data_IF_235711620565
#
_entry.id   IF_235711620565
#
_cell.length_a   1.000
_cell.length_b   1.000
_cell.length_c   1.000
_cell.angle_alpha   90.00
_cell.angle_beta   90.00
_cell.angle_gamma   90.00
#
_symmetry.space_group_name_H-M   'P 1'
#
loop_
_entity.id
_entity.type
_entity.pdbx_description
1 polymer ?
#
# COMPACT_ATOMS: atom_id res chain seq x y z
N UNK A 1 -42.68 58.42 11.76
CA UNK A 1 -43.20 57.02 11.81
C UNK A 1 -42.66 56.70 10.55
N UNK A 2 -41.58 55.87 10.82
CA UNK A 2 -41.10 54.64 10.00
C UNK A 2 -39.80 53.66 10.52
N UNK A 3 -40.04 53.43 11.79
CA UNK A 3 -39.64 51.88 12.37
C UNK A 3 -40.22 50.97 12.06
N UNK A 4 -41.34 50.99 11.26
CA UNK A 4 -42.03 49.42 10.83
C UNK A 4 -41.45 48.77 10.38
N UNK A 5 -40.99 50.04 9.07
CA UNK A 5 -40.58 49.83 7.99
C UNK A 5 -38.91 48.24 8.02
N UNK A 6 -38.28 49.38 9.03
CA UNK A 6 -37.05 48.69 9.26
C UNK A 6 -37.23 47.11 10.20
N UNK A 7 -38.02 46.93 10.56
CA UNK A 7 -38.36 45.90 11.09
C UNK A 7 -38.83 44.46 10.23
N UNK A 8 -39.40 45.28 8.91
CA UNK A 8 -39.55 43.71 8.26
C UNK A 8 -38.36 43.94 7.02
N UNK A 9 -37.60 44.89 7.16
CA UNK A 9 -36.46 44.33 6.43
C UNK A 9 -35.34 43.55 7.54
N UNK A 10 -35.23 43.85 8.66
CA UNK A 10 -34.47 43.03 9.28
C UNK A 10 -34.93 41.48 9.21
N UNK A 11 -36.29 41.48 9.20
CA UNK A 11 -36.63 39.99 9.28
C UNK A 11 -36.88 39.30 7.97
N UNK A 12 -36.82 39.93 6.98
CA UNK A 12 -36.64 39.47 5.86
C UNK A 12 -35.30 39.06 5.16
N UNK A 13 -33.97 39.71 6.08
CA UNK A 13 -32.60 39.55 6.00
C UNK A 13 -32.48 38.13 6.82
N UNK A 14 -32.72 38.30 8.19
CA UNK A 14 -32.98 37.03 8.63
C UNK A 14 -33.57 35.72 8.28
N UNK A 15 -34.31 35.99 7.62
CA UNK A 15 -34.92 34.54 6.41
C UNK A 15 -34.01 34.56 5.47
N UNK A 16 -33.75 35.18 5.02
CA UNK A 16 -33.06 34.85 3.38
C UNK A 16 -31.82 34.32 4.05
N UNK A 17 -31.07 34.53 5.36
CA UNK A 17 -29.85 33.84 6.02
C UNK A 17 -30.78 32.30 6.15
N UNK A 18 -31.07 32.33 7.15
CA UNK A 18 -32.14 30.90 6.86
C UNK A 18 -32.14 29.79 6.24
N UNK A 19 -32.80 30.27 4.91
CA UNK A 19 -32.88 29.57 3.95
C UNK A 19 -31.97 29.36 3.37
N UNK A 20 -30.68 30.55 2.66
CA UNK A 20 -29.61 30.41 2.34
C UNK A 20 -28.28 28.84 3.22
N UNK A 21 -28.90 28.96 4.45
CA UNK A 21 -28.28 28.27 5.44
C UNK A 21 -29.09 26.62 5.00
N UNK A 22 -29.95 26.65 4.77
CA UNK A 22 -31.11 25.27 5.09
C UNK A 22 -30.71 25.23 2.85
N UNK A 23 -30.61 25.92 2.12
CA UNK A 23 -29.88 25.37 1.12
C UNK A 23 -28.87 24.86 1.02
N UNK A 24 -27.62 25.68 1.18
CA UNK A 24 -26.10 25.58 1.13
C UNK A 24 -26.20 24.17 1.48
N UNK A 25 -26.00 23.35 1.01
CA UNK A 25 -25.36 22.22 1.23
C UNK A 25 -23.59 21.89 1.28
N UNK A 26 -23.22 22.74 3.10
CA UNK A 26 -22.18 22.78 2.76
C UNK A 26 -21.27 21.54 2.88
N UNK A 27 -21.84 20.52 3.67
CA UNK A 27 -21.65 18.96 3.60
C UNK A 27 -22.37 18.16 2.14
N UNK A 28 -21.81 18.16 0.99
CA UNK A 28 -21.42 17.48 -0.05
C UNK A 28 -20.29 16.39 0.70
N UNK A 29 -20.99 15.50 1.53
CA UNK A 29 -20.46 14.29 1.66
C UNK A 29 -20.08 13.60 0.09
N UNK A 30 -19.38 13.60 -0.47
CA UNK A 30 -18.98 13.02 -1.74
C UNK A 30 -18.59 11.71 -0.97
N UNK A 31 -20.15 10.74 -1.56
CA UNK A 31 -19.08 9.74 -1.44
C UNK A 31 -18.51 9.00 -2.81
N UNK A 32 -17.37 9.95 -2.33
CA UNK A 32 -16.20 9.31 -3.39
C UNK A 32 -16.39 7.82 -4.01
N UNK A 33 -17.05 7.37 -5.08
CA UNK A 33 -17.12 6.40 -5.87
C UNK A 33 -15.97 5.38 -5.99
N UNK A 34 -15.69 5.18 -4.70
CA UNK A 34 -14.31 3.90 -4.66
C UNK A 34 -14.31 2.68 -5.61
N UNK A 35 -14.75 3.32 -6.65
CA UNK A 35 -14.18 1.88 -8.06
C UNK A 35 -12.75 2.39 -7.63
N UNK A 36 -11.70 1.26 -7.27
CA UNK A 36 -10.66 2.08 -6.91
C UNK A 36 -9.83 1.11 -7.25
N UNK A 37 -9.10 2.17 -7.75
CA UNK A 37 -7.82 2.46 -8.75
C UNK A 37 -7.02 0.98 -8.25
N UNK A 38 -6.92 -0.14 -7.28
CA UNK A 38 -6.64 -0.54 -7.46
C UNK A 38 -5.89 -1.63 -8.56
N UNK A 39 -6.77 -2.21 -9.07
CA UNK A 39 -6.64 -3.02 -10.44
C UNK A 39 -5.68 -2.47 -11.30
N UNK A 40 -5.90 -1.18 -11.50
CA UNK A 40 -5.20 -0.18 -12.21
C UNK A 40 -4.08 -0.41 -11.99
N UNK A 41 -3.57 0.27 -10.51
CA UNK A 41 -2.14 0.61 -9.74
C UNK A 41 -1.52 -0.88 -9.97
N UNK A 42 -2.12 -1.79 -9.69
CA UNK A 42 -1.62 -3.30 -9.71
C UNK A 42 -0.89 -3.75 -10.95
N UNK A 43 -1.75 -3.72 -11.84
CA UNK A 43 -1.47 -3.85 -13.26
C UNK A 43 -0.17 -2.95 -13.96
N UNK A 44 -0.41 -1.38 -13.10
CA UNK A 44 0.83 -0.50 -13.39
C UNK A 44 2.33 -1.14 -12.98
N UNK A 45 2.00 -0.92 -11.56
CA UNK A 45 3.24 -1.83 -10.94
C UNK A 45 3.74 -3.13 -11.69
N UNK A 46 3.31 -3.55 -11.99
CA UNK A 46 3.24 -5.12 -12.95
C UNK A 46 3.97 -4.71 -14.17
N UNK A 47 3.57 -4.16 -14.85
CA UNK A 47 4.29 -3.97 -16.47
C UNK A 47 5.53 -2.88 -15.55
N UNK A 48 5.70 -1.53 -14.89
CA UNK A 48 6.97 -0.73 -14.17
C UNK A 48 7.90 -1.69 -14.10
N UNK A 49 7.43 -2.21 -13.05
CA UNK A 49 8.58 -2.96 -12.25
C UNK A 49 9.17 -3.98 -13.11
N UNK A 50 8.58 -4.89 -14.07
CA UNK A 50 8.85 -5.84 -15.10
C UNK A 50 10.41 -4.47 -16.09
N UNK A 51 9.49 -3.52 -16.80
CA UNK A 51 10.29 -2.86 -17.61
C UNK A 51 11.73 -2.36 -16.30
N UNK A 52 11.43 -1.52 -15.39
CA UNK A 52 12.86 -1.08 -14.46
C UNK A 52 13.72 -2.39 -14.05
N UNK A 53 13.40 -3.52 -13.68
CA UNK A 53 14.35 -4.48 -13.76
C UNK A 53 14.91 -4.73 -15.28
N UNK A 54 14.18 -5.09 -16.32
CA UNK A 54 14.80 -5.07 -17.51
C UNK A 54 15.34 -3.94 -18.14
N UNK A 55 15.22 -2.67 -17.59
CA UNK A 55 16.45 -1.73 -17.99
C UNK A 55 17.73 -2.03 -17.13
N UNK A 56 17.70 -2.61 -16.03
CA UNK A 56 19.30 -2.60 -15.05
C UNK A 56 20.00 -3.83 -15.28
N UNK A 57 19.37 -4.93 -15.92
CA UNK A 57 19.84 -5.92 -16.68
C UNK A 57 21.15 -5.23 -17.54
N UNK A 58 22.59 -5.88 -16.94
CA UNK A 58 23.19 -5.57 -17.76
C UNK A 58 23.75 -4.06 -17.85
N UNK A 59 23.60 -3.43 -16.60
CA UNK A 59 24.22 -1.98 -16.22
C UNK A 59 25.44 -2.91 -14.93
N UNK A 60 26.58 -2.01 -14.21
CA UNK A 60 26.91 -2.15 -13.51
C UNK A 60 25.98 -1.61 -12.01
N UNK A 61 24.83 -1.05 -12.20
CA UNK A 61 24.12 -0.64 -11.19
C UNK A 61 23.49 -1.31 -10.05
N UNK A 62 23.86 -1.31 -8.67
CA UNK A 62 22.98 -2.42 -7.88
C UNK A 62 21.29 -2.59 -7.92
N UNK A 63 20.90 -3.54 -8.91
CA UNK A 63 19.84 -3.51 -8.71
C UNK A 63 19.14 -3.92 -7.93
N UNK A 64 19.60 -4.86 -6.68
CA UNK A 64 18.39 -4.39 -5.43
C UNK A 64 18.11 -3.30 -4.85
N UNK A 65 18.87 -2.31 -4.80
CA UNK A 65 19.14 -1.60 -4.13
C UNK A 65 17.66 -0.53 -4.92
N UNK A 66 17.91 -0.20 -6.58
CA UNK A 66 17.82 0.58 -7.38
C UNK A 66 15.90 -0.16 -7.30
N UNK A 67 15.89 -1.34 -7.72
CA UNK A 67 14.32 -1.96 -7.36
C UNK A 67 13.51 -1.53 -5.73
N UNK A 68 14.04 -1.75 -5.10
CA UNK A 68 13.67 -1.11 -3.31
C UNK A 68 13.66 0.06 -3.46
N UNK A 69 13.97 1.45 -4.14
CA UNK A 69 13.94 2.43 -4.46
C UNK A 69 12.37 2.77 -5.24
N UNK A 70 12.51 2.25 -6.50
CA UNK A 70 11.67 1.81 -7.47
C UNK A 70 10.11 1.81 -6.27
N UNK A 71 10.24 0.56 -5.83
CA UNK A 71 9.39 -0.42 -5.40
C UNK A 71 8.80 0.63 -4.15
N UNK A 72 9.57 1.65 -3.19
CA UNK A 72 9.47 2.22 -1.98
C UNK A 72 8.60 3.44 -2.48
N UNK A 73 9.08 4.55 -3.53
CA UNK A 73 8.70 5.62 -4.62
C UNK A 73 7.11 5.21 -5.05
N UNK A 74 7.06 4.18 -5.66
CA UNK A 74 5.69 3.33 -6.61
C UNK A 74 4.83 3.35 -5.16
N UNK A 75 5.04 2.78 -3.96
CA UNK A 75 3.89 2.74 -2.91
C UNK A 75 3.39 3.32 -2.40
N UNK A 76 4.68 4.58 -1.92
CA UNK A 76 3.99 5.81 -1.86
C UNK A 76 3.16 6.75 -2.74
N UNK A 77 3.45 6.66 -3.93
CA UNK A 77 2.77 7.46 -4.79
C UNK A 77 1.22 6.52 -4.70
N UNK A 78 1.07 5.18 -4.73
CA UNK A 78 -0.18 4.54 -4.66
C UNK A 78 -0.73 4.13 -3.63
N UNK A 79 -0.23 5.29 -1.97
CA UNK A 79 -1.14 5.26 -1.14
C UNK A 79 -1.58 6.89 -1.24
N UNK A 80 -1.04 7.58 -1.96
CA UNK A 80 -1.79 9.21 -2.09
C UNK A 80 -3.06 8.68 -3.02
N UNK A 81 -2.67 7.29 -3.57
CA UNK A 81 -4.26 7.34 -4.36
C UNK A 81 -5.55 6.60 -3.89
N UNK A 82 -4.80 5.42 -3.57
CA UNK A 82 -5.68 4.15 -1.97
C UNK A 82 -4.37 4.23 -1.08
N UNK A 83 -5.44 4.73 0.34
CA UNK A 83 -4.42 5.06 1.44
C UNK A 83 -4.08 3.55 2.06
N UNK A 84 -5.13 2.43 1.56
CA UNK A 84 -5.10 1.08 1.62
C UNK A 84 -4.44 0.75 1.08
N UNK A 85 -3.93 0.86 0.28
CA UNK A 85 -3.04 0.02 -0.78
C UNK A 85 -2.11 -0.32 -0.82
N UNK A 86 -1.55 -1.71 -0.03
CA UNK A 86 -0.31 -2.60 0.31
C UNK A 86 -0.02 -3.48 -0.63
N UNK A 87 1.49 -3.20 -0.99
CA UNK A 87 2.20 -4.28 -1.82
C UNK A 87 3.16 -5.27 -1.15
N UNK A 88 3.34 -6.67 -1.52
CA UNK A 88 4.19 -7.20 -1.09
C UNK A 88 4.93 -7.83 -2.93
N UNK A 89 6.28 -7.50 -2.61
CA UNK A 89 7.01 -8.13 -3.80
C UNK A 89 7.46 -9.32 -3.15
N UNK A 90 7.83 -10.47 -3.91
CA UNK A 90 9.01 -11.33 -3.78
C UNK A 90 9.95 -11.43 -5.12
N UNK A 91 11.25 -11.35 -4.89
CA UNK A 91 12.22 -10.53 -6.42
C UNK A 91 13.89 -12.18 -5.86
N UNK A 92 13.71 -12.95 -6.98
CA UNK A 92 14.88 -13.75 -6.72
C UNK A 92 16.03 -13.64 -7.37
N UNK A 93 16.86 -12.95 -7.15
CA UNK A 93 18.42 -12.42 -7.74
C UNK A 93 19.63 -12.99 -7.31
N UNK A 94 20.65 -13.12 -8.39
CA UNK A 94 21.88 -14.16 -7.60
C UNK A 94 21.84 -14.87 -7.13
N UNK A 95 20.74 -15.98 -6.94
CA UNK A 95 20.82 -17.33 -5.77
C UNK A 95 20.20 -16.28 -4.22
N UNK A 96 19.88 -15.57 -4.26
CA UNK A 96 19.09 -14.71 -3.09
C UNK A 96 18.01 -13.76 -3.47
N UNK A 97 16.94 -14.90 -2.38
CA UNK A 97 15.81 -14.35 -2.29
C UNK A 97 15.69 -12.93 -1.43
N UNK A 98 14.56 -12.00 -2.59
CA UNK A 98 14.72 -10.79 -1.64
C UNK A 98 13.06 -10.48 -1.10
N UNK A 99 12.50 -10.47 -0.02
CA UNK A 99 10.97 -10.28 0.29
C UNK A 99 10.79 -8.71 0.45
N UNK A 100 9.38 -7.94 -0.03
CA UNK A 100 9.40 -6.31 0.42
C UNK A 100 8.00 -6.82 0.93
N UNK A 101 7.57 -6.67 2.30
CA UNK A 101 6.63 -6.21 3.12
C UNK A 101 6.36 -4.63 2.76
N UNK A 102 5.12 -4.24 2.07
CA UNK A 102 5.15 -2.62 2.08
C UNK A 102 3.11 -2.91 2.94
N UNK A 103 2.70 -3.90 3.20
CA UNK A 103 1.01 -3.98 3.86
C UNK A 103 1.73 -3.50 5.62
N UNK A 104 0.54 -2.43 5.46
CA UNK A 104 0.05 -1.96 7.26
C UNK A 104 -0.04 -3.09 8.10
N UNK A 105 0.83 -4.12 8.03
CA UNK A 105 0.20 -5.81 8.57
C UNK A 105 1.57 -6.48 8.41
N UNK A 106 1.71 -7.78 9.26
CA UNK A 106 2.79 -8.61 9.33
C UNK A 106 2.44 -9.42 8.03
N UNK A 107 3.37 -10.27 7.46
CA UNK A 107 3.28 -11.08 6.61
C UNK A 107 4.23 -12.37 7.43
N UNK A 108 3.58 -13.59 7.34
CA UNK A 108 4.79 -14.76 7.31
C UNK A 108 5.32 -15.32 6.25
N UNK A 109 6.46 -16.03 5.99
CA UNK A 109 7.29 -16.60 4.91
C UNK A 109 7.38 -17.97 5.45
N UNK A 110 6.32 -19.23 4.63
CA UNK A 110 6.29 -20.57 5.35
C UNK A 110 8.09 -21.23 4.58
N UNK A 111 8.31 -20.61 3.49
CA UNK A 111 9.74 -21.10 2.81
C UNK A 111 10.82 -20.70 2.72
N UNK A 112 11.96 -21.20 3.07
CA UNK A 112 13.28 -20.22 2.97
C UNK A 112 13.81 -19.79 4.04
N UNK A 113 13.34 -19.70 5.52
CA UNK A 113 14.15 -19.20 6.85
C UNK A 113 14.48 -20.93 7.27
N UNK A 114 15.64 -20.66 7.84
CA UNK A 114 16.61 -22.02 8.11
C UNK A 114 16.95 -22.16 9.60
N UNK A 115 16.34 -20.65 10.51
CA UNK A 115 15.91 -20.82 11.69
C UNK A 115 15.28 -20.24 12.57
N UNK A 116 14.20 -20.81 13.34
CA UNK A 116 13.19 -19.95 14.25
C UNK A 116 11.91 -19.29 14.02
N UNK A 117 11.14 -19.33 14.78
CA UNK A 117 9.84 -18.69 13.97
C UNK A 117 9.88 -17.32 13.71
N UNK A 118 10.64 -16.89 14.74
CA UNK A 118 11.13 -15.65 14.44
C UNK A 118 11.62 -14.84 13.03
N UNK A 119 12.02 -15.40 12.23
CA UNK A 119 12.83 -15.08 11.10
C UNK A 119 11.89 -14.80 9.67
N UNK A 120 11.23 -15.87 10.13
CA UNK A 120 10.04 -15.73 9.07
C UNK A 120 8.69 -14.80 8.93
N UNK A 121 8.33 -13.87 10.28
CA UNK A 121 7.84 -13.24 10.20
C UNK A 121 8.53 -11.97 10.48
N UNK A 122 7.70 -10.92 9.16
CA UNK A 122 7.67 -9.99 8.58
C UNK A 122 7.09 -8.71 8.66
N UNK A 123 7.63 -8.12 9.39
CA UNK A 123 6.66 -6.82 9.82
C UNK A 123 6.59 -6.04 8.67
N UNK A 124 4.70 -5.33 8.66
CA UNK A 124 5.00 -4.48 7.51
C UNK A 124 5.13 -3.16 8.05
N UNK A 125 4.90 -2.31 6.60
CA UNK A 125 5.98 -1.48 6.66
C UNK A 125 4.72 0.18 6.74
N UNK A 126 4.37 0.00 8.35
CA UNK A 126 3.62 1.14 8.89
C UNK A 126 3.47 1.92 8.16
N UNK A 127 2.60 2.84 7.40
CA UNK A 127 2.24 3.62 6.31
C UNK A 127 1.73 4.67 7.07
N UNK A 128 1.09 4.70 8.16
CA UNK A 128 0.28 5.41 9.46
C UNK A 128 0.51 5.51 10.84
N UNK A 129 0.98 6.47 11.10
CA UNK A 129 1.31 6.66 12.61
C UNK A 129 0.46 7.21 13.79
N UNK A 130 0.00 6.33 14.63
CA UNK A 130 -0.97 7.02 15.63
C UNK A 130 -0.55 8.34 16.13
N UNK A 131 -1.44 9.27 15.78
CA UNK A 131 -0.94 10.80 16.89
C UNK A 131 -2.47 10.91 17.54
N UNK A 132 -1.73 11.21 18.72
CA UNK A 132 -3.28 11.40 19.84
C UNK A 132 -3.36 12.88 20.04
N UNK A 133 -3.79 13.84 19.57
CA UNK A 133 -4.71 15.05 20.07
C UNK A 133 -5.03 15.36 21.45
N UNK A 134 -4.40 15.69 22.22
CA UNK A 134 -5.77 16.36 23.65
C UNK A 134 -5.88 17.00 23.50
N UNK A 135 -7.27 17.90 23.91
CA UNK A 135 -8.00 18.91 24.32
C UNK A 135 -8.62 18.94 25.52
N UNK A 136 -7.47 19.07 26.64
CA UNK A 136 -7.77 19.38 28.13
C UNK A 136 -9.45 18.58 28.36
N UNK A 137 -9.29 17.48 28.54
CA UNK A 137 -9.92 15.47 28.55
C UNK A 137 -10.56 15.46 27.71
N UNK A 138 -10.26 15.98 26.25
CA UNK A 138 -10.44 14.74 24.68
C UNK A 138 -9.37 14.42 24.31
N UNK A 139 -9.24 12.93 24.10
CA UNK A 139 -8.36 12.64 23.97
C UNK A 139 -8.80 12.60 22.47
N UNK A 140 -7.97 12.52 21.41
CA UNK A 140 -8.71 11.96 19.90
C UNK A 140 -7.65 11.41 19.23
N UNK A 141 -7.36 10.20 19.27
CA UNK A 141 -6.49 9.34 18.35
C UNK A 141 -6.89 9.29 16.67
N UNK A 142 -6.03 9.87 15.52
CA UNK A 142 -6.10 9.98 14.54
C UNK A 142 -4.37 9.31 13.74
N UNK A 143 -4.59 8.49 12.50
CA UNK A 143 -3.87 8.28 12.07
C UNK A 143 -3.22 9.24 11.22
N UNK A 144 -1.47 9.61 11.07
CA UNK A 144 -1.69 10.15 10.15
C UNK A 144 -0.72 9.60 8.98
N UNK A 145 -0.08 9.92 7.76
CA UNK A 145 0.37 9.32 6.77
C UNK A 145 1.62 9.63 6.94
N UNK A 146 2.49 8.40 7.43
CA UNK A 146 4.46 8.53 7.24
C UNK A 146 4.72 9.45 5.85
N UNK A 147 5.25 10.39 5.86
CA UNK A 147 5.62 10.83 5.02
C UNK A 147 6.85 10.10 3.90
N UNK A 148 7.36 9.29 5.27
CA UNK A 148 8.76 8.25 4.29
C UNK A 148 8.20 6.93 5.09
N UNK A 149 8.50 6.19 3.92
CA UNK A 149 8.24 4.43 4.01
C UNK A 149 9.49 4.28 4.58
N UNK A 150 9.57 3.64 5.50
CA UNK A 150 10.59 2.76 5.47
C UNK A 150 11.16 1.85 4.74
N UNK A 151 12.02 1.21 5.11
CA UNK A 151 13.00 -0.18 4.08
C UNK A 151 12.21 -0.94 4.57
N UNK A 152 11.31 -1.15 4.26
CA UNK A 152 10.74 -2.62 4.68
C UNK A 152 10.96 -3.79 3.49
N UNK A 153 12.49 -4.71 3.47
CA UNK A 153 12.56 -4.99 3.01
C UNK A 153 13.67 -6.28 3.66
N UNK A 154 13.42 -7.41 3.57
CA UNK A 154 14.70 -8.66 4.21
C UNK A 154 15.27 -9.18 2.67
N UNK A 155 16.67 -9.84 2.68
CA UNK A 155 17.14 -10.53 2.50
C UNK A 155 16.98 -11.64 2.82
N UNK A 156 16.30 -12.78 2.25
CA UNK A 156 16.57 -14.34 2.78
C UNK A 156 17.39 -14.95 1.89
N UNK A 157 18.91 -15.50 2.51
CA UNK A 157 19.82 -16.19 2.21
C UNK A 157 19.37 -17.55 2.80
N UNK A 158 19.03 -18.48 1.84
CA UNK A 158 19.45 -19.86 1.87
C UNK A 158 20.50 -20.11 1.42
N UNK A 159 21.10 -21.64 1.97
CA UNK A 159 22.61 -21.87 1.35
C UNK A 159 22.10 -23.11 0.47
N UNK A 160 20.67 -23.48 0.55
CA UNK A 160 20.08 -24.79 -0.04
C UNK A 160 19.27 -24.97 -1.33
N UNK A 161 19.44 -23.66 -1.89
CA UNK A 161 18.33 -23.92 -3.48
C UNK A 161 18.79 -24.66 -4.42
N UNK A 162 18.82 -25.59 -4.48
CA UNK A 162 19.52 -27.02 -5.76
C UNK A 162 19.29 -26.32 -7.42
N UNK A 163 20.11 -26.16 -7.99
CA UNK A 163 19.93 -25.42 -9.24
C UNK A 163 18.82 -26.50 -10.11
N UNK A 164 17.60 -25.84 -10.81
CA UNK A 164 16.59 -26.44 -11.77
C UNK A 164 15.82 -26.63 -10.93
N UNK A 165 15.34 -26.25 -9.72
CA UNK A 165 13.94 -27.23 -8.87
C UNK A 165 13.42 -25.35 -8.76
N UNK A 166 12.39 -25.46 -9.15
CA UNK A 166 11.47 -24.24 -8.85
C UNK A 166 11.33 -24.12 -7.57
N UNK A 167 11.25 -22.86 -7.21
CA UNK A 167 11.73 -22.62 -5.20
C UNK A 167 10.13 -22.14 -5.27
N UNK A 168 9.22 -22.81 -4.13
CA UNK A 168 8.38 -22.76 -3.66
C UNK A 168 8.05 -21.49 -2.59
N UNK A 169 7.74 -20.31 -2.97
CA UNK A 169 6.99 -19.35 -2.03
C UNK A 169 6.17 -19.53 -1.29
N UNK A 170 5.49 -19.59 -0.24
CA UNK A 170 4.53 -19.22 0.45
C UNK A 170 4.66 -17.95 1.30
N UNK A 171 3.59 -17.33 1.09
CA UNK A 171 3.30 -15.65 2.00
C UNK A 171 2.29 -15.71 2.35
N UNK A 172 1.75 -15.47 3.61
CA UNK A 172 1.05 -15.73 4.32
C UNK A 172 0.36 -14.68 5.15
N UNK A 173 -0.66 -13.67 4.83
CA UNK A 173 -1.08 -13.05 5.26
C UNK A 173 -2.63 -13.01 5.78
N UNK A 174 -2.39 -12.48 7.05
CA UNK A 174 -3.71 -12.67 8.15
C UNK A 174 -3.93 -14.25 7.99
N UNK A 175 -4.58 -14.51 7.73
CA UNK A 175 -5.01 -16.51 7.95
C UNK A 175 -4.67 -16.80 6.81
N UNK A 176 -4.82 -16.32 5.33
CA UNK A 176 -4.54 -16.71 3.79
C UNK A 176 -3.32 -16.83 3.51
N UNK A 177 -3.07 -18.00 3.54
CA UNK A 177 -1.57 -18.36 2.22
C UNK A 177 -1.82 -18.12 1.25
N UNK A 178 -0.58 -17.73 0.14
CA UNK A 178 -0.54 -17.70 -0.67
C UNK A 178 0.62 -18.50 -1.07
N UNK A 179 0.53 -18.98 -2.52
CA UNK A 179 2.10 -19.70 -2.92
C UNK A 179 2.06 -19.69 -4.34
N UNK A 180 3.75 -19.75 -4.38
CA UNK A 180 4.26 -19.00 -5.90
C UNK A 180 5.68 -19.94 -5.86
N UNK A 181 5.38 -20.03 -7.51
CA UNK A 181 6.93 -20.66 -7.68
C UNK A 181 7.78 -19.83 -8.56
N UNK A 182 8.79 -19.94 -8.15
CA UNK A 182 9.58 -18.74 -8.81
C UNK A 182 11.01 -19.75 -9.79
N UNK A 183 11.21 -19.54 -10.62
CA UNK A 183 12.43 -20.06 -11.46
C UNK A 183 13.47 -19.43 -10.70
N UNK A 184 14.51 -20.43 -10.97
CA UNK A 184 16.35 -20.02 -10.12
C UNK A 184 16.44 -18.81 -11.30
N UNK A 185 17.36 -18.33 -10.64
CA UNK A 185 18.07 -17.00 -11.59
C UNK A 185 17.70 -16.33 -12.66
N UNK A 186 16.06 -16.60 -12.39
CA UNK A 186 15.26 -15.88 -13.28
C UNK A 186 14.89 -14.40 -12.51
N UNK A 187 14.85 -13.63 -12.66
CA UNK A 187 14.10 -12.11 -12.23
C UNK A 187 12.53 -12.73 -12.40
N UNK A 188 11.85 -13.20 -11.42
CA UNK A 188 10.67 -13.62 -11.41
C UNK A 188 10.27 -12.47 -10.21
N UNK A 189 9.21 -11.01 -10.62
CA UNK A 189 8.06 -10.44 -9.33
C UNK A 189 7.41 -11.35 -8.93
N UNK A 190 6.98 -11.56 -7.82
CA UNK A 190 5.73 -11.81 -7.66
C UNK A 190 5.18 -11.22 -7.08
N UNK A 191 4.09 -10.44 -6.92
CA UNK A 191 3.60 -9.15 -6.52
C UNK A 191 2.20 -9.36 -5.70
N UNK A 192 1.47 -9.26 -4.59
CA UNK A 192 0.40 -9.48 -3.52
C UNK A 192 0.31 -8.07 -3.61
N UNK A 193 -0.86 -7.44 -4.19
CA UNK A 193 -1.41 -6.32 -3.74
C UNK A 193 -2.41 -6.10 -2.99
N UNK A 194 -2.80 -5.60 -2.25
CA UNK A 194 -3.90 -5.74 -1.41
C UNK A 194 -4.58 -3.94 -0.96
N UNK A 195 -5.94 -4.76 -0.63
CA UNK A 195 -6.91 -3.15 -0.53
C UNK A 195 -7.55 -3.56 0.50
N UNK A 196 -8.30 -3.09 1.27
CA UNK A 196 -9.10 -3.44 2.35
C UNK A 196 -10.43 -2.20 2.60
N UNK A 197 -11.90 -2.51 2.41
CA UNK A 197 -12.46 -1.28 1.60
C UNK A 197 -13.83 -2.05 2.52
N UNK A 198 -13.79 -1.26 3.41
CA UNK A 198 -15.64 -1.73 4.49
C UNK A 198 -15.80 -3.05 4.29
N UNK A 199 -14.68 -3.97 5.02
CA UNK A 199 -14.51 -5.23 4.77
C UNK A 199 -14.28 -6.50 3.99
N UNK A 200 -14.27 -5.38 2.52
CA UNK A 200 -13.99 -6.64 1.53
C UNK A 200 -12.19 -6.17 1.26
N UNK A 201 -11.93 -7.42 0.65
CA UNK A 201 -10.58 -7.49 0.33
C UNK A 201 -10.33 -7.90 -0.94
N UNK A 202 -9.60 -7.16 -1.72
CA UNK A 202 -9.08 -7.32 -3.15
C UNK A 202 -7.46 -7.99 -2.93
N UNK A 203 -7.01 -8.77 -3.58
CA UNK A 203 -6.11 -8.87 -4.34
C UNK A 203 -5.69 -9.53 -5.75
N UNK A 204 -4.48 -9.06 -5.57
CA UNK A 204 -4.16 -9.18 -7.62
C UNK A 204 -2.42 -9.57 -7.56
N UNK A 205 -2.77 -10.93 -7.93
CA UNK A 205 -1.51 -11.46 -7.88
C UNK A 205 -0.68 -11.77 -9.12
N UNK A 206 0.61 -11.14 -9.70
CA UNK A 206 1.14 -11.77 -11.17
C UNK A 206 3.08 -11.96 -10.79
N UNK A 207 3.30 -13.24 -11.60
CA UNK A 207 4.32 -13.67 -11.31
C UNK A 207 5.06 -13.43 -12.40
N UNK A 208 4.78 -13.34 -13.80
CA UNK A 208 5.56 -13.00 -14.92
C UNK A 208 6.47 -12.04 -15.48
N UNK A 209 7.86 -11.92 -15.75
CA UNK A 209 8.18 -11.01 -16.56
C UNK A 209 8.11 -11.21 -18.09
N UNK A 210 7.80 -9.96 -18.31
CA UNK A 210 7.51 -10.15 -20.09
C UNK A 210 8.97 -10.04 -20.93
N UNK A 211 9.40 -11.83 -21.65
CA UNK A 211 10.29 -11.75 -22.14
C UNK A 211 10.45 -10.96 -23.62
#
# INVERSE_FOLDING_TARGET
MNKRGQIYILVALVLSIVVFGLVSVNNKAQQKSLQSNFEKLSANYAQESARFVNSLIGTEEDLTKRFTEFTRLFTAYSKTQSPDFGLIYVFNYNGKLYVGNYLDENIKIGSGCVDAEAKCEMLGCYSKINANVGFDGLDVEFQVPNEELEDCNQELTDANFPAGVPLEVQITIGDVPYTFKLKKDQPEIVMVSWENLDEQRKVYTSGELVE
#
